data_IF_195502468395
#
_entry.id   IF_195502468395
#
_cell.length_a   1.000
_cell.length_b   1.000
_cell.length_c   1.000
_cell.angle_alpha   90.00
_cell.angle_beta   90.00
_cell.angle_gamma   90.00
#
_symmetry.space_group_name_H-M   'P 1'
#
loop_
_entity.id
_entity.type
_entity.pdbx_description
1 polymer ?
#
# COMPACT_ATOMS: atom_id res chain seq x y z
N UNK A 1 -7.02 -7.92 -4.67
CA UNK A 1 -5.10 -7.94 -5.38
C UNK A 1 -4.86 -6.90 -6.18
N UNK A 2 -4.06 -6.81 -6.62
CA UNK A 2 -3.37 -5.96 -7.48
C UNK A 2 -2.42 -6.29 -8.32
N UNK A 3 -2.70 -6.54 -9.77
CA UNK A 3 -1.95 -7.71 -10.99
C UNK A 3 -0.65 -6.16 -11.27
N UNK A 4 0.59 -6.24 -11.02
CA UNK A 4 1.89 -5.47 -11.82
C UNK A 4 2.21 -6.46 -12.68
N UNK A 5 2.22 -5.29 -14.19
CA UNK A 5 2.96 -5.40 -15.13
C UNK A 5 4.33 -4.79 -15.65
N UNK A 6 5.10 -4.98 -16.18
CA UNK A 6 6.20 -3.83 -16.98
C UNK A 6 6.89 -4.90 -17.86
N UNK A 7 7.20 -4.72 -19.34
CA UNK A 7 6.33 -3.70 -19.86
C UNK A 7 5.06 -4.56 -19.91
N UNK A 8 3.87 -3.19 -20.33
CA UNK A 8 2.44 -3.77 -20.85
C UNK A 8 1.98 -5.09 -20.85
N UNK A 9 1.55 -6.29 -20.31
CA UNK A 9 1.31 -7.85 -20.86
C UNK A 9 1.99 -8.35 -19.77
N UNK A 10 3.45 -7.65 -19.47
CA UNK A 10 4.43 -8.97 -18.44
C UNK A 10 3.99 -8.80 -17.52
N UNK A 11 3.84 -9.87 -16.78
CA UNK A 11 3.20 -9.55 -15.25
C UNK A 11 4.66 -9.75 -14.67
N UNK A 12 4.78 -8.98 -13.58
CA UNK A 12 6.28 -8.70 -12.75
C UNK A 12 5.90 -9.27 -10.95
N UNK A 13 4.10 -9.48 -11.03
CA UNK A 13 3.56 -10.03 -9.71
C UNK A 13 2.73 -9.29 -9.15
N UNK A 14 1.99 -9.97 -8.07
CA UNK A 14 1.01 -9.20 -7.64
C UNK A 14 0.83 -8.64 -5.99
N UNK A 15 0.13 -7.87 -5.46
CA UNK A 15 -0.12 -7.50 -4.45
C UNK A 15 -1.35 -7.90 -4.09
N UNK A 16 -1.50 -8.88 -2.69
CA UNK A 16 -2.95 -9.20 -2.61
C UNK A 16 -2.97 -8.93 -0.76
N UNK A 17 -4.14 -8.62 -1.05
CA UNK A 17 -4.45 -8.23 0.36
C UNK A 17 -4.93 -9.65 1.98
N UNK A 18 -4.95 -9.09 2.61
CA UNK A 18 -4.98 -10.53 3.72
C UNK A 18 -5.68 -9.83 4.45
N UNK A 19 -7.31 -10.87 4.77
CA UNK A 19 -7.62 -10.56 5.51
C UNK A 19 -7.42 -10.20 6.90
N UNK A 20 -7.18 -9.81 8.09
CA UNK A 20 -6.83 -9.48 9.60
C UNK A 20 -7.87 -8.29 10.16
N UNK A 21 -8.53 -9.37 11.27
CA UNK A 21 -9.48 -8.34 12.30
C UNK A 21 -9.19 -6.73 12.16
N UNK A 22 -7.84 -6.63 13.03
CA UNK A 22 -7.44 -5.32 13.65
C UNK A 22 -6.21 -4.71 12.94
N UNK A 23 -5.76 -4.93 11.35
CA UNK A 23 -4.45 -4.33 10.74
C UNK A 23 -4.17 -4.77 9.25
N UNK A 24 -4.29 -4.00 8.65
CA UNK A 24 -3.93 -3.99 7.28
C UNK A 24 -3.03 -4.81 6.74
N UNK A 25 -2.84 -6.13 5.95
CA UNK A 25 -1.88 -6.32 5.54
C UNK A 25 -1.79 -7.06 4.45
N UNK A 26 -1.04 -7.01 3.82
CA UNK A 26 -1.02 -6.79 2.00
C UNK A 26 0.77 -8.53 2.49
N UNK A 27 0.75 -8.96 1.16
CA UNK A 27 1.97 -9.92 0.31
C UNK A 27 2.17 -9.38 -0.43
N UNK A 28 3.24 -8.86 -1.35
CA UNK A 28 3.78 -8.82 -2.47
C UNK A 28 4.66 -10.17 -2.88
N UNK A 29 3.94 -10.53 -4.01
CA UNK A 29 4.20 -11.77 -4.59
C UNK A 29 4.63 -11.84 -5.93
N UNK A 30 5.55 -13.04 -6.07
CA UNK A 30 6.13 -12.92 -7.49
C UNK A 30 4.97 -13.33 -8.64
N UNK A 31 5.62 -13.70 -9.97
CA UNK A 31 5.02 -14.11 -11.37
C UNK A 31 4.16 -15.62 -10.78
N UNK A 32 4.87 -16.05 -9.96
CA UNK A 32 4.37 -17.71 -9.83
C UNK A 32 3.17 -17.72 -8.58
N UNK A 33 3.04 -16.69 -7.67
CA UNK A 33 2.13 -16.15 -6.65
C UNK A 33 3.11 -16.59 -5.50
N UNK A 34 4.26 -16.95 -5.66
CA UNK A 34 4.96 -16.92 -4.27
C UNK A 34 5.18 -15.37 -3.55
N UNK A 35 4.97 -15.43 -2.28
CA UNK A 35 5.01 -14.47 -1.28
C UNK A 35 6.58 -14.13 -1.06
N UNK A 36 6.73 -12.90 -1.54
CA UNK A 36 8.70 -12.41 -1.31
C UNK A 36 8.55 -11.19 -0.05
N UNK A 37 7.46 -10.42 0.11
CA UNK A 37 7.79 -9.31 1.11
C UNK A 37 6.47 -9.31 1.77
N UNK A 38 6.48 -9.11 3.08
CA UNK A 38 4.60 -8.52 3.62
C UNK A 38 4.29 -6.79 3.70
N UNK A 39 3.25 -6.44 4.07
CA UNK A 39 3.18 -4.94 4.02
C UNK A 39 2.03 -5.02 5.25
N UNK A 40 2.10 -4.46 5.97
CA UNK A 40 1.85 -4.40 7.59
C UNK A 40 0.84 -2.84 7.77
N UNK A 41 0.10 -2.27 7.40
CA UNK A 41 -0.41 -1.17 7.80
C UNK A 41 -0.37 -0.91 9.23
N UNK A 42 -1.35 0.44 9.96
CA UNK A 42 -1.26 0.13 11.21
C UNK A 42 -2.00 -0.27 12.41
N UNK A 43 -1.96 -0.67 13.50
CA UNK A 43 -3.74 -1.69 14.23
C UNK A 43 -4.61 -0.66 14.55
N UNK A 44 -4.22 0.93 14.09
CA UNK A 44 -5.72 1.71 14.04
C UNK A 44 -5.19 2.29 13.07
N UNK A 45 -6.05 2.04 12.13
CA UNK A 45 -6.53 2.88 11.27
C UNK A 45 -7.28 3.88 11.07
N UNK A 46 -8.08 4.47 12.00
CA UNK A 46 -8.98 5.28 12.52
C UNK A 46 -8.21 5.79 13.34
N UNK A 47 -8.44 7.16 13.64
CA UNK A 47 -9.06 8.15 14.08
C UNK A 47 -7.54 9.10 14.93
N UNK A 48 -6.24 8.70 14.86
CA UNK A 48 -5.47 9.30 15.95
C UNK A 48 -4.57 10.73 14.69
N UNK A 49 -5.23 11.25 14.27
CA UNK A 49 -4.85 12.67 13.75
C UNK A 49 -3.08 12.66 13.37
N UNK A 50 -2.84 11.33 12.57
CA UNK A 50 -1.15 11.05 12.08
C UNK A 50 -0.89 10.35 10.81
N UNK A 51 0.36 10.23 10.79
CA UNK A 51 0.22 9.70 9.87
C UNK A 51 0.62 8.19 9.67
N UNK A 52 -0.12 7.60 8.73
CA UNK A 52 -0.27 5.82 8.28
C UNK A 52 0.63 6.03 7.71
N UNK A 53 1.87 4.15 8.84
CA UNK A 53 2.26 3.98 8.27
C UNK A 53 2.48 2.63 7.74
N UNK A 54 2.58 1.82 6.62
CA UNK A 54 2.67 0.49 6.41
C UNK A 54 4.06 0.25 5.88
N UNK A 55 4.69 -0.62 6.99
CA UNK A 55 5.90 -1.01 7.03
C UNK A 55 6.16 -1.91 5.94
N UNK A 56 7.06 -2.24 5.33
CA UNK A 56 7.62 -3.74 4.33
C UNK A 56 8.21 -4.27 5.22
N UNK A 57 8.36 -5.63 5.10
CA UNK A 57 9.27 -6.58 5.71
C UNK A 57 9.51 -7.53 5.47
N UNK A 58 10.84 -8.39 5.25
CA UNK A 58 10.89 -9.78 5.20
C UNK A 58 10.02 -10.67 5.09
N UNK A 59 9.93 -12.00 4.60
CA UNK A 59 8.75 -12.77 5.21
C UNK A 59 8.82 -13.47 6.44
N UNK A 60 10.45 -13.46 7.04
CA UNK A 60 10.74 -13.54 8.02
C UNK A 60 9.96 -12.78 9.33
N UNK A 61 9.66 -11.58 8.89
CA UNK A 61 8.88 -10.68 9.75
C UNK A 61 10.24 -9.68 10.30
N UNK A 62 11.07 -10.38 10.80
CA UNK A 62 12.11 -9.74 11.28
C UNK A 62 12.87 -8.47 10.50
N UNK A 63 13.50 -8.36 9.02
CA UNK A 63 13.94 -7.71 9.02
C UNK A 63 12.70 -6.52 7.76
N UNK A 64 12.97 -4.94 8.26
CA UNK A 64 12.20 -3.70 7.50
C UNK A 64 13.08 -4.09 6.68
N UNK A 65 13.01 -3.87 5.35
CA UNK A 65 12.92 -3.54 4.01
C UNK A 65 12.67 -1.88 3.24
N UNK A 66 11.72 -1.29 4.18
CA UNK A 66 11.16 -0.24 3.88
C UNK A 66 10.02 0.37 4.09
N UNK A 67 8.83 1.32 3.74
CA UNK A 67 8.14 2.00 4.47
C UNK A 67 7.38 3.02 3.20
N UNK A 68 6.28 2.14 3.44
CA UNK A 68 4.67 3.51 2.55
C UNK A 68 3.98 4.15 3.79
N UNK A 69 4.64 5.46 3.48
CA UNK A 69 3.74 6.31 5.03
C UNK A 69 2.79 7.42 4.05
N UNK A 70 1.17 7.32 4.47
CA UNK A 70 0.38 8.72 4.32
C UNK A 70 0.49 9.48 5.33
N UNK A 71 1.31 10.86 4.81
CA UNK A 71 1.13 11.68 5.60
C UNK A 71 -0.40 12.56 5.79
N UNK A 72 -0.59 13.03 7.40
CA UNK A 72 -1.25 13.50 8.01
C UNK A 72 -1.53 14.97 7.52
N UNK A 73 -2.42 15.70 6.80
CA UNK A 73 -1.91 16.93 6.33
C UNK A 73 -2.90 18.13 7.62
N UNK A 74 -3.09 17.63 8.65
CA UNK A 74 -3.60 18.50 9.90
C UNK A 74 -4.47 19.16 9.40
N UNK A 75 -4.56 20.71 10.02
CA UNK A 75 -5.63 21.38 9.94
C UNK A 75 -5.57 22.28 8.34
N UNK A 76 -4.67 21.85 7.33
CA UNK A 76 -4.76 22.68 6.29
C UNK A 76 -5.15 21.60 5.10
N UNK A 77 -5.72 20.66 5.15
CA UNK A 77 -6.52 19.74 4.33
C UNK A 77 -7.76 20.41 3.18
N UNK A 78 -8.14 21.92 3.49
CA UNK A 78 -9.31 22.55 2.42
C UNK A 78 -8.65 22.77 1.18
N UNK A 79 -6.96 22.91 1.27
CA UNK A 79 -6.14 23.69 0.27
C UNK A 79 -6.00 22.59 -1.04
N UNK A 80 -5.40 21.35 -0.30
CA UNK A 80 -5.23 20.26 -1.65
C UNK A 80 -5.69 19.34 -1.47
N UNK A 81 -6.52 18.78 -2.22
CA UNK A 81 -7.58 17.47 -2.30
C UNK A 81 -6.69 16.30 -2.94
N UNK A 82 -5.69 15.81 -2.56
CA UNK A 82 -4.47 15.19 -2.87
C UNK A 82 -4.00 14.27 -1.57
N UNK A 83 -3.97 13.37 -1.47
CA UNK A 83 -3.12 12.07 -0.43
C UNK A 83 -1.63 11.81 -0.58
N UNK A 84 -0.20 12.46 0.33
CA UNK A 84 0.60 12.51 0.10
C UNK A 84 1.47 11.42 0.61
N UNK A 85 1.70 10.55 0.10
CA UNK A 85 2.47 9.33 0.10
C UNK A 85 4.21 9.46 0.14
N UNK A 86 4.70 9.07 1.34
CA UNK A 86 6.24 9.08 1.11
C UNK A 86 6.71 7.52 1.09
N UNK A 87 6.77 6.81 0.30
CA UNK A 87 7.56 5.58 -0.32
C UNK A 87 9.18 5.83 -0.19
N UNK A 88 9.63 4.76 0.87
CA UNK A 88 10.79 4.35 1.23
C UNK A 88 11.72 2.88 1.06
N UNK A 89 12.62 2.84 -0.20
CA UNK A 89 13.31 1.53 0.37
C UNK A 89 14.90 1.72 -0.23
N UNK A 90 15.76 0.50 -0.06
CA UNK A 90 16.55 1.29 -0.54
C UNK A 90 17.57 1.48 -1.89
N UNK A 91 18.25 1.85 -1.88
CA UNK A 91 18.77 2.42 -3.30
C UNK A 91 19.35 0.77 -3.94
N UNK A 92 19.87 -0.20 -3.64
CA UNK A 92 19.79 -1.60 -3.77
C UNK A 92 19.16 -2.75 -4.00
N UNK A 93 17.93 -2.30 -3.52
CA UNK A 93 16.34 -3.05 -4.16
C UNK A 93 16.32 -3.46 -5.33
N UNK A 94 15.93 -4.28 -5.87
CA UNK A 94 15.24 -4.79 -6.98
C UNK A 94 14.47 -3.90 -7.70
N UNK A 95 14.72 -3.34 -9.08
CA UNK A 95 13.79 -2.66 -9.69
C UNK A 95 12.48 -3.01 -9.63
N UNK A 96 11.72 -4.68 -9.73
CA UNK A 96 11.05 -5.26 -10.52
C UNK A 96 9.99 -5.03 -8.04
N UNK A 97 10.78 -5.32 -7.57
CA UNK A 97 10.97 -5.00 -6.34
C UNK A 97 9.90 -3.36 -5.51
N UNK A 98 10.65 -2.40 -6.15
CA UNK A 98 10.54 -0.99 -6.10
C UNK A 98 9.13 -1.27 -7.01
N UNK A 99 8.97 -1.63 -8.04
CA UNK A 99 7.80 -1.31 -8.90
C UNK A 99 6.68 -1.89 -8.15
N UNK A 100 6.26 -3.20 -7.25
CA UNK A 100 5.85 -3.90 -6.46
C UNK A 100 5.67 -3.19 -5.28
N UNK A 101 6.07 -2.58 -4.72
CA UNK A 101 5.47 -1.42 -3.77
C UNK A 101 4.96 -0.63 -3.99
N UNK A 102 5.84 0.23 -5.00
CA UNK A 102 4.53 1.75 -5.72
C UNK A 102 3.09 0.85 -6.19
N UNK A 103 2.89 -0.26 -6.56
CA UNK A 103 1.73 -0.98 -6.72
C UNK A 103 1.07 -1.39 -5.58
N UNK A 104 1.93 -1.47 -4.20
CA UNK A 104 1.22 -1.63 -2.87
C UNK A 104 0.61 -0.65 -2.32
N UNK A 105 1.44 0.48 -2.81
CA UNK A 105 0.77 1.78 -2.25
C UNK A 105 -0.66 2.34 -3.12
N UNK A 106 -0.59 1.82 -4.30
CA UNK A 106 -2.07 2.31 -4.99
C UNK A 106 -2.85 1.52 -4.66
N UNK A 107 -2.83 0.35 -3.89
CA UNK A 107 -4.02 -0.98 -3.74
C UNK A 107 -3.86 -0.69 -2.50
N UNK A 108 -3.27 0.11 -1.46
CA UNK A 108 -3.71 0.66 -0.10
C UNK A 108 -4.52 2.15 -0.44
N UNK A 109 -3.77 3.25 -1.20
CA UNK A 109 -5.11 4.49 -1.48
C UNK A 109 -6.17 3.52 -1.65
N UNK A 110 -6.12 3.04 -2.72
CA UNK A 110 -7.85 2.53 -3.37
C UNK A 110 -8.89 1.83 -2.40
N UNK A 111 -7.88 1.04 -1.28
CA UNK A 111 -8.56 0.42 -0.31
C UNK A 111 -9.20 1.36 0.60
N UNK A 112 -8.40 2.27 0.96
CA UNK A 112 -8.82 3.00 2.08
C UNK A 112 -8.76 4.05 2.22
N UNK A 113 -8.66 5.10 1.48
CA UNK A 113 -8.82 6.63 1.44
C UNK A 113 -9.61 6.69 -0.17
N UNK A 114 -9.31 6.25 -1.08
CA UNK A 114 -10.76 6.19 -2.15
C UNK A 114 -12.43 6.17 -1.98
N UNK A 115 -13.29 7.42 -1.94
CA UNK A 115 -14.78 6.78 -1.58
C UNK A 115 -15.00 6.12 -2.84
N UNK A 116 -15.85 5.33 -2.60
CA UNK A 116 -16.95 4.83 -3.43
C UNK A 116 -17.71 6.42 -4.09
N UNK A 117 -18.51 6.31 -5.33
CA UNK A 117 -18.72 7.33 -5.82
C UNK A 117 -20.61 7.68 -5.28
N UNK A 118 -20.91 8.61 -5.09
CA UNK A 118 -21.66 9.28 -4.63
C UNK A 118 -22.88 8.12 -5.04
N UNK A 119 -23.73 7.43 -4.28
CA UNK A 119 -25.04 6.47 -4.59
C UNK A 119 -25.70 7.29 -4.99
N UNK A 120 -26.26 8.12 -6.37
CA UNK A 120 -27.16 8.54 -6.40
C UNK A 120 -28.15 7.96 -6.04
N UNK A 121 -29.14 7.91 -5.29
CA UNK A 121 -30.01 8.01 -4.60
C UNK A 121 -31.15 8.45 -5.74
N UNK A 122 -31.67 7.03 -6.49
CA UNK A 122 -33.00 7.70 -7.52
C UNK A 122 -33.96 7.82 -6.58
N UNK A 123 -34.48 8.85 -7.00
CA UNK A 123 -35.64 9.72 -6.55
C UNK A 123 -36.71 8.77 -7.28
#
# INVERSE_FOLDING_TARGET
MLEVQCPPGVTIGFVAEHWNLCRASYSIQNEKKESMMRVRGPCATYGCGSDSVFEINSLDGVSNIGSIIRKWNGFLSTMVNADHFEIRFPLALDVKMKAMIFGSCFLIDFMYFEQPPPRRMSR
#
